data_IF_046047194797
#
_entry.id   IF_046047194797
#
_cell.length_a   1.000
_cell.length_b   1.000
_cell.length_c   1.000
_cell.angle_alpha   90.00
_cell.angle_beta   90.00
_cell.angle_gamma   90.00
#
_symmetry.space_group_name_H-M   'P 1'
#
loop_
_entity.id
_entity.type
_entity.pdbx_description
1 polymer ?
#
# COMPACT_ATOMS: atom_id res chain seq x y z
N UNK A 1 -7.26 64.42 17.93
CA UNK A 1 -8.16 63.05 16.68
C UNK A 1 -8.87 64.16 15.61
N UNK A 2 -9.96 65.20 15.67
CA UNK A 2 -10.03 65.95 14.16
C UNK A 2 -9.06 66.68 13.97
N UNK A 3 -8.26 66.52 13.70
CA UNK A 3 -6.99 67.80 12.75
C UNK A 3 -6.50 66.58 11.59
N UNK A 4 -7.22 65.34 11.23
CA UNK A 4 -7.02 64.62 9.63
C UNK A 4 -8.44 65.04 8.87
N UNK A 5 -9.89 65.37 9.67
CA UNK A 5 -11.05 65.32 9.05
C UNK A 5 -11.05 66.94 8.40
N UNK A 6 -10.74 67.61 8.98
CA UNK A 6 -10.60 68.96 8.90
C UNK A 6 -9.17 69.28 7.44
N UNK A 7 -8.30 68.46 7.32
CA UNK A 7 -7.57 68.38 6.79
C UNK A 7 -7.65 67.98 5.51
N UNK A 8 -8.28 66.96 5.24
CA UNK A 8 -9.19 65.65 4.22
C UNK A 8 -10.59 66.87 3.83
N UNK A 9 -11.22 67.58 4.31
CA UNK A 9 -11.89 68.44 3.60
C UNK A 9 -11.51 69.63 3.21
N UNK A 10 -10.62 70.36 3.77
CA UNK A 10 -9.71 71.70 2.85
C UNK A 10 -9.28 70.84 1.44
N UNK A 11 -8.43 69.76 1.68
CA UNK A 11 -7.62 69.01 0.98
C UNK A 11 -8.99 68.46 -0.01
N UNK A 12 -9.86 68.02 -0.13
CA UNK A 12 -10.66 67.74 -1.06
C UNK A 12 -11.84 69.00 -1.67
N UNK A 13 -11.40 70.02 -1.02
CA UNK A 13 -11.90 71.41 -1.75
C UNK A 13 -11.39 71.90 -3.08
N UNK A 14 -10.02 71.72 -2.99
CA UNK A 14 -8.75 71.60 -4.01
C UNK A 14 -8.96 70.63 -5.25
N UNK A 15 -9.03 69.67 -4.96
CA UNK A 15 -9.04 68.72 -6.13
C UNK A 15 -10.27 67.32 -5.55
N UNK A 16 -11.24 67.30 -6.36
CA UNK A 16 -12.14 66.34 -5.39
C UNK A 16 -11.25 64.71 -5.74
N UNK A 17 -11.35 64.05 -4.75
CA UNK A 17 -11.37 62.45 -4.89
C UNK A 17 -11.86 61.57 -3.89
N UNK A 18 -12.02 60.20 -4.18
CA UNK A 18 -12.30 58.88 -3.74
C UNK A 18 -11.98 58.28 -3.36
N UNK A 19 -12.41 57.55 -1.74
CA UNK A 19 -11.20 56.32 -1.42
C UNK A 19 -11.21 55.30 -2.44
N UNK A 20 -10.16 54.79 -2.73
CA UNK A 20 -9.92 53.87 -4.18
C UNK A 20 -10.36 52.58 -3.88
N UNK A 21 -10.86 51.74 -2.92
CA UNK A 21 -11.38 50.39 -2.51
C UNK A 21 -13.02 50.89 -2.62
N UNK A 22 -13.35 51.99 -3.19
CA UNK A 22 -15.07 52.21 -3.17
C UNK A 22 -15.05 52.57 -4.79
N UNK A 23 -13.96 52.75 -5.44
CA UNK A 23 -14.69 52.94 -6.93
C UNK A 23 -13.26 51.89 -7.84
N UNK A 24 -12.23 51.64 -7.56
CA UNK A 24 -11.69 50.74 -8.46
C UNK A 24 -10.70 49.49 -7.86
N UNK A 25 -10.65 49.25 -6.86
CA UNK A 25 -10.45 48.12 -6.02
C UNK A 25 -8.85 47.64 -6.67
N UNK A 26 -8.08 48.44 -7.60
CA UNK A 26 -6.90 48.38 -8.15
C UNK A 26 -5.78 48.27 -7.50
N UNK A 27 -5.65 48.61 -6.02
CA UNK A 27 -4.73 48.75 -5.23
C UNK A 27 -4.97 47.83 -3.54
N UNK A 28 -4.16 47.30 -3.09
CA UNK A 28 -4.16 46.63 -2.11
C UNK A 28 -2.91 47.02 -1.19
N UNK A 29 -3.74 46.57 0.51
CA UNK A 29 -2.59 47.20 1.77
C UNK A 29 -1.54 46.38 1.40
N UNK A 30 -0.18 46.10 1.65
CA UNK A 30 0.39 45.31 1.64
C UNK A 30 1.59 45.72 2.81
N UNK A 31 1.17 44.62 4.33
CA UNK A 31 2.44 44.63 5.31
C UNK A 31 3.62 44.75 4.71
N UNK A 32 4.68 45.38 4.88
CA UNK A 32 5.92 45.33 5.16
C UNK A 32 7.31 45.69 6.53
N UNK A 33 7.93 44.47 6.36
CA UNK A 33 8.47 45.11 7.66
C UNK A 33 9.71 45.53 7.50
N UNK A 34 9.70 47.13 7.79
CA UNK A 34 10.81 47.41 7.76
C UNK A 34 11.72 47.90 8.41
N UNK A 35 13.42 47.83 7.85
CA UNK A 35 14.32 48.00 9.93
C UNK A 35 14.42 49.42 9.40
N UNK A 36 14.43 50.35 10.36
CA UNK A 36 14.79 51.15 10.69
C UNK A 36 16.38 51.94 10.51
N UNK A 37 16.52 52.41 9.31
CA UNK A 37 17.89 52.78 9.14
C UNK A 37 18.78 54.23 10.04
N UNK A 38 17.91 54.62 11.00
CA UNK A 38 18.06 55.31 11.79
C UNK A 38 19.16 55.41 13.35
N UNK A 39 20.72 55.15 12.81
CA UNK A 39 21.41 55.87 13.41
C UNK A 39 21.51 56.73 14.45
N UNK A 40 20.74 57.15 15.75
CA UNK A 40 21.33 57.71 16.41
C UNK A 40 19.81 57.64 17.72
N UNK A 41 19.97 56.95 19.07
CA UNK A 41 19.37 57.17 20.18
C UNK A 41 19.69 56.40 20.93
N UNK A 42 20.64 56.59 22.17
CA UNK A 42 21.49 55.87 22.72
C UNK A 42 20.57 56.19 24.10
N UNK A 43 19.10 55.07 24.56
CA UNK A 43 18.92 54.43 25.41
C UNK A 43 17.98 53.13 25.38
N UNK A 44 18.71 51.86 25.70
CA UNK A 44 17.75 51.07 26.44
C UNK A 44 16.32 50.52 25.75
N UNK A 45 17.37 48.95 25.04
CA UNK A 45 16.15 48.04 25.50
C UNK A 45 17.27 46.21 25.73
N UNK A 46 17.15 45.84 26.19
CA UNK A 46 17.75 44.57 26.67
C UNK A 46 16.96 43.78 26.35
N UNK A 47 16.44 43.39 25.31
CA UNK A 47 16.20 41.88 24.67
C UNK A 47 16.22 41.74 23.14
N UNK A 48 16.33 40.28 22.54
CA UNK A 48 17.16 40.14 21.34
C UNK A 48 15.91 40.40 20.32
N UNK A 49 15.00 41.36 20.74
CA UNK A 49 14.16 41.75 19.49
C UNK A 49 15.45 43.01 18.36
N UNK A 50 14.89 42.30 16.83
CA UNK A 50 15.32 43.33 15.64
C UNK A 50 14.97 44.20 15.15
N UNK A 51 15.16 45.74 15.61
CA UNK A 51 14.40 46.67 15.01
C UNK A 51 14.03 46.75 13.63
N UNK A 52 12.92 46.30 13.82
CA UNK A 52 11.89 45.53 12.50
C UNK A 52 10.72 46.44 12.49
N UNK A 53 9.56 47.21 12.19
CA UNK A 53 8.24 47.63 12.41
C UNK A 53 7.54 47.49 10.94
N UNK A 54 5.90 47.31 11.31
CA UNK A 54 5.08 46.43 10.09
C UNK A 54 4.67 48.13 9.51
N UNK A 55 4.77 48.36 8.27
CA UNK A 55 4.11 49.34 7.65
C UNK A 55 3.38 48.77 6.39
N UNK A 56 1.96 49.25 6.25
CA UNK A 56 0.81 48.94 5.44
C UNK A 56 0.99 49.90 4.78
N UNK A 57 1.42 49.55 3.21
CA UNK A 57 1.58 50.03 2.12
C UNK A 57 0.76 49.63 0.68
N UNK A 58 -0.26 50.90 0.47
CA UNK A 58 -0.97 50.39 -0.86
C UNK A 58 -0.56 50.33 -2.05
N UNK A 59 -0.99 49.49 -2.34
CA UNK A 59 0.42 49.01 -4.10
C UNK A 59 -0.92 48.39 -5.05
N UNK A 60 -0.59 49.25 -6.03
CA UNK A 60 -1.38 48.78 -7.66
C UNK A 60 -1.16 47.30 -7.62
N UNK A 61 -2.33 46.74 -8.66
CA UNK A 61 -1.52 44.91 -8.71
C UNK A 61 -0.60 45.06 -9.34
N UNK A 62 0.04 45.91 -10.65
CA UNK A 62 1.46 45.46 -11.21
C UNK A 62 2.88 45.94 -10.53
N UNK A 63 2.43 46.83 -9.36
CA UNK A 63 3.45 47.37 -8.36
C UNK A 63 3.57 45.49 -7.80
N UNK A 64 2.72 45.54 -7.19
CA UNK A 64 2.27 44.09 -6.40
C UNK A 64 3.38 42.94 -7.18
N UNK A 65 2.38 42.63 -8.22
CA UNK A 65 3.17 41.80 -8.91
C UNK A 65 4.87 41.94 -9.60
N UNK A 66 4.68 42.89 -9.87
CA UNK A 66 6.21 43.28 -10.32
C UNK A 66 7.00 43.22 -8.84
N UNK A 67 7.09 43.12 -7.90
CA UNK A 67 8.16 43.14 -6.84
C UNK A 67 8.06 42.18 -6.22
N UNK A 68 6.69 41.12 -5.82
CA UNK A 68 6.13 40.27 -5.24
C UNK A 68 6.80 38.64 -5.79
N UNK A 69 6.56 38.98 -7.23
CA UNK A 69 6.26 37.64 -7.55
C UNK A 69 7.47 36.94 -7.70
N UNK A 70 8.33 36.90 -7.82
CA UNK A 70 10.10 36.01 -7.60
C UNK A 70 9.87 35.27 -6.41
N UNK A 71 9.46 36.26 -5.29
CA UNK A 71 9.01 36.12 -4.09
C UNK A 71 7.92 35.12 -3.77
N UNK A 72 6.50 35.03 -4.55
CA UNK A 72 5.22 34.20 -4.24
C UNK A 72 5.44 33.01 -5.12
N UNK A 73 6.28 33.25 -6.48
CA UNK A 73 6.54 32.15 -7.36
C UNK A 73 7.45 31.17 -6.37
N UNK A 74 8.50 31.64 -6.02
CA UNK A 74 9.27 30.59 -4.85
C UNK A 74 8.67 30.12 -3.93
N UNK A 75 7.32 30.73 -3.12
CA UNK A 75 6.67 30.15 -2.03
C UNK A 75 5.89 28.98 -3.07
N UNK A 76 5.39 29.30 -3.67
CA UNK A 76 4.55 28.43 -4.38
C UNK A 76 5.10 27.21 -5.27
N UNK A 77 6.16 27.47 -5.53
CA UNK A 77 7.55 25.82 -6.03
C UNK A 77 7.45 25.35 -4.38
N UNK A 78 7.83 25.77 -3.25
CA UNK A 78 7.84 25.54 -2.09
C UNK A 78 6.25 24.78 -1.69
N UNK A 79 5.21 25.55 -1.82
CA UNK A 79 3.60 25.32 -1.70
C UNK A 79 3.48 23.46 -2.54
N UNK A 80 4.11 22.71 -2.66
CA UNK A 80 3.76 21.12 -3.43
C UNK A 80 2.33 20.76 -2.53
N UNK A 81 1.36 20.60 -3.55
CA UNK A 81 -0.18 19.53 -3.13
C UNK A 81 -0.37 18.50 -2.70
N UNK A 82 -0.85 18.22 -2.76
CA UNK A 82 -1.40 16.91 -1.82
C UNK A 82 -0.66 15.77 -2.77
N UNK A 83 -1.83 16.07 -4.19
CA UNK A 83 -1.27 14.82 -5.09
C UNK A 83 -0.11 14.54 -5.45
N UNK A 84 0.77 15.62 -5.57
CA UNK A 84 2.39 15.65 -6.01
C UNK A 84 2.82 15.13 -4.58
N UNK A 85 2.35 15.35 -3.34
CA UNK A 85 3.38 14.80 -2.41
C UNK A 85 3.12 13.56 -2.51
N UNK A 86 1.78 12.65 -2.43
CA UNK A 86 1.40 11.54 -3.22
C UNK A 86 1.78 11.06 -4.44
N UNK A 87 2.22 11.51 -5.05
CA UNK A 87 3.20 11.30 -6.27
C UNK A 87 4.74 11.04 -6.28
N UNK A 88 5.23 11.59 -5.57
CA UNK A 88 6.62 11.86 -5.24
C UNK A 88 6.93 10.59 -4.37
N UNK A 89 5.73 10.11 -3.51
CA UNK A 89 5.75 9.09 -1.94
C UNK A 89 5.79 7.62 -2.92
N UNK A 90 4.68 7.78 -4.12
CA UNK A 90 5.00 6.45 -4.45
C UNK A 90 5.84 6.08 -5.55
N UNK A 91 7.01 7.28 -6.05
CA UNK A 91 8.12 7.40 -7.35
C UNK A 91 8.70 6.51 -5.85
N UNK A 92 9.29 7.24 -4.69
CA UNK A 92 10.09 6.51 -3.87
C UNK A 92 9.80 5.79 -3.54
N UNK A 93 8.94 4.69 -3.59
CA UNK A 93 8.58 3.44 -3.08
C UNK A 93 9.15 2.19 -4.05
N UNK A 94 8.38 3.14 -5.52
CA UNK A 94 9.07 2.49 -6.94
C UNK A 94 10.75 2.55 -6.71
N UNK A 95 11.59 3.33 -7.12
CA UNK A 95 12.51 3.18 -6.94
C UNK A 95 13.47 2.54 -5.70
N UNK A 96 12.96 2.14 -4.87
CA UNK A 96 13.02 1.77 -3.26
C UNK A 96 13.11 0.20 -4.09
N UNK A 97 12.20 -0.30 -4.63
CA UNK A 97 11.78 -1.48 -4.64
C UNK A 97 12.90 -2.10 -5.93
N UNK A 98 12.91 -1.03 -7.64
CA UNK A 98 13.58 -1.47 -8.77
C UNK A 98 14.97 -1.49 -8.17
N UNK A 99 15.55 -0.90 -7.03
CA UNK A 99 17.07 -1.47 -6.79
C UNK A 99 17.32 -2.39 -5.61
N UNK A 100 16.24 -2.81 -4.84
CA UNK A 100 15.76 -4.11 -4.33
C UNK A 100 15.91 -5.34 -5.14
N UNK A 101 14.96 -5.47 -6.29
CA UNK A 101 15.26 -6.51 -7.02
C UNK A 101 16.16 -6.79 -7.54
N UNK A 102 16.98 -6.68 -8.18
CA UNK A 102 18.52 -7.18 -8.29
C UNK A 102 19.40 -7.54 -7.35
N UNK A 103 18.99 -7.07 -6.11
CA UNK A 103 19.62 -8.00 -4.88
C UNK A 103 18.98 -9.12 -4.56
N UNK A 104 17.79 -9.20 -5.06
CA UNK A 104 16.90 -10.17 -4.58
C UNK A 104 17.14 -11.33 -5.64
N UNK A 105 17.23 -10.90 -7.35
CA UNK A 105 17.80 -11.99 -8.26
C UNK A 105 18.53 -12.63 -8.25
N UNK A 106 19.47 -11.74 -7.63
CA UNK A 106 21.18 -12.21 -7.35
C UNK A 106 21.03 -13.01 -6.52
N UNK A 107 20.50 -13.33 -5.02
CA UNK A 107 20.57 -14.30 -4.23
C UNK A 107 19.16 -15.49 -4.58
N UNK A 108 18.63 -15.11 -5.33
CA UNK A 108 18.01 -16.27 -5.96
C UNK A 108 18.66 -17.16 -6.88
N UNK A 109 19.60 -16.90 -7.83
CA UNK A 109 20.63 -17.43 -8.43
C UNK A 109 21.50 -18.04 -7.99
N UNK A 110 22.09 -17.54 -6.55
CA UNK A 110 23.10 -18.38 -5.64
C UNK A 110 22.01 -19.28 -4.59
N UNK A 111 21.20 -19.58 -5.20
CA UNK A 111 20.09 -20.32 -3.86
C UNK A 111 19.56 -21.82 -4.79
N UNK A 112 19.71 -21.29 -6.39
CA UNK A 112 19.47 -22.12 -7.11
C UNK A 112 20.66 -23.38 -6.94
N UNK A 113 20.19 -24.80 -6.96
CA UNK A 113 21.12 -25.81 -7.19
C UNK A 113 21.77 -25.76 -8.73
N UNK A 114 22.99 -25.71 -9.12
CA UNK A 114 23.54 -25.91 -10.35
C UNK A 114 23.25 -27.45 -10.80
N UNK A 115 22.26 -27.12 -12.19
CA UNK A 115 21.90 -28.44 -12.56
C UNK A 115 23.22 -28.94 -13.71
N UNK A 116 23.80 -29.93 -14.04
CA UNK A 116 24.64 -30.62 -15.02
C UNK A 116 24.03 -30.65 -16.16
N UNK A 117 24.53 -30.48 -17.83
CA UNK A 117 24.05 -30.42 -18.98
C UNK A 117 23.19 -31.16 -18.86
N UNK A 118 23.82 -33.01 -18.37
CA UNK A 118 22.71 -33.78 -17.94
C UNK A 118 21.44 -34.13 -17.15
N UNK A 119 21.37 -33.12 -16.37
CA UNK A 119 19.92 -32.69 -15.67
C UNK A 119 19.67 -33.04 -14.48
N UNK A 120 21.30 -33.50 -14.05
CA UNK A 120 21.10 -33.98 -12.35
C UNK A 120 22.11 -32.94 -11.80
N UNK A 121 22.20 -32.87 -11.07
CA UNK A 121 22.13 -31.69 -9.61
C UNK A 121 23.98 -31.67 -9.41
N UNK A 122 25.08 -30.67 -9.46
CA UNK A 122 26.17 -30.64 -9.65
C UNK A 122 26.50 -30.91 -7.97
N UNK A 123 26.64 -32.62 -7.16
CA UNK A 123 26.71 -32.52 -6.29
C UNK A 123 28.59 -32.02 -5.98
N UNK A 124 29.44 -31.39 -6.72
CA UNK A 124 30.53 -31.01 -6.54
C UNK A 124 30.70 -29.48 -5.60
N UNK A 125 29.66 -28.84 -6.19
CA UNK A 125 29.59 -27.54 -5.47
C UNK A 125 28.49 -27.45 -3.53
N UNK A 126 29.37 -27.52 -2.82
CA UNK A 126 28.50 -26.86 -1.48
C UNK A 126 26.99 -26.21 -1.45
N UNK A 127 26.17 -27.31 -0.85
CA UNK A 127 24.36 -26.81 -0.51
C UNK A 127 24.90 -24.81 -0.15
N UNK A 128 23.81 -24.47 -0.40
CA UNK A 128 23.54 -23.35 -0.06
C UNK A 128 23.29 -23.03 0.98
N UNK A 129 24.36 -21.73 1.60
CA UNK A 129 25.28 -21.91 3.32
C UNK A 129 23.79 -21.21 3.77
N UNK A 130 23.51 -21.77 5.23
CA UNK A 130 22.22 -21.36 6.10
C UNK A 130 22.25 -19.64 6.02
N UNK A 131 23.62 -18.62 6.41
CA UNK A 131 23.56 -17.33 6.41
C UNK A 131 22.81 -17.26 4.84
N UNK A 132 23.36 -17.48 3.70
CA UNK A 132 22.48 -17.00 2.35
C UNK A 132 21.38 -17.20 1.97
N UNK A 133 20.69 -18.45 3.04
CA UNK A 133 19.11 -18.47 3.44
C UNK A 133 18.31 -17.71 4.03
N UNK A 134 19.25 -17.36 5.58
CA UNK A 134 18.50 -16.16 5.92
C UNK A 134 19.05 -14.85 5.31
N UNK A 135 19.55 -14.41 4.54
CA UNK A 135 19.83 -12.90 3.82
C UNK A 135 18.50 -13.02 2.89
N UNK A 136 17.99 -14.43 2.25
CA UNK A 136 17.29 -14.60 0.88
C UNK A 136 15.89 -14.25 1.60
N UNK A 137 15.68 -14.51 3.02
CA UNK A 137 14.44 -14.55 3.78
C UNK A 137 14.52 -13.07 4.33
N UNK A 138 15.06 -12.21 4.51
CA UNK A 138 15.28 -11.04 4.93
C UNK A 138 15.13 -10.05 3.22
N UNK A 139 15.65 -10.09 2.58
CA UNK A 139 15.40 -9.13 1.19
C UNK A 139 13.91 -9.70 1.06
N UNK A 140 13.58 -11.04 0.75
CA UNK A 140 12.20 -11.00 0.29
C UNK A 140 11.16 -10.40 0.58
N UNK A 141 11.13 -10.75 2.65
CA UNK A 141 11.10 -9.72 3.63
C UNK A 141 10.61 -8.46 3.74
N UNK A 142 11.77 -7.63 3.38
CA UNK A 142 11.98 -5.98 2.83
C UNK A 142 11.32 -5.69 1.33
N UNK A 143 10.99 -7.00 0.62
CA UNK A 143 10.48 -6.50 -0.65
C UNK A 143 9.24 -6.46 -1.10
N UNK A 144 8.70 -7.54 -0.01
CA UNK A 144 7.13 -7.93 0.18
C UNK A 144 6.87 -6.63 0.79
N UNK A 145 7.12 -5.97 1.83
CA UNK A 145 7.02 -5.17 2.83
C UNK A 145 7.01 -3.88 2.22
N UNK A 146 7.92 -3.52 0.72
CA UNK A 146 7.95 -2.29 0.00
C UNK A 146 6.94 -2.43 -0.68
N UNK A 147 6.06 -3.47 -1.37
CA UNK A 147 4.96 -3.94 -2.08
C UNK A 147 3.85 -3.33 -1.68
N UNK A 148 3.78 -3.44 -0.31
CA UNK A 148 2.60 -3.41 0.69
C UNK A 148 2.62 -2.16 0.39
N UNK A 149 3.72 -0.95 1.06
CA UNK A 149 3.64 0.16 0.94
C UNK A 149 3.63 0.73 -0.49
N UNK A 150 4.04 0.22 -1.26
CA UNK A 150 3.62 1.08 -2.44
C UNK A 150 1.92 0.33 -2.77
N UNK A 151 1.32 -0.31 -2.74
CA UNK A 151 0.23 -0.45 -3.35
C UNK A 151 -0.51 0.32 -2.71
N UNK A 152 -0.24 0.48 -1.13
CA UNK A 152 -0.95 1.13 0.05
C UNK A 152 -1.03 2.71 -0.52
N UNK A 153 0.17 3.45 -0.72
CA UNK A 153 0.35 4.77 -1.62
C UNK A 153 -0.03 4.85 -2.66
N UNK A 154 -0.10 4.11 -3.55
CA UNK A 154 -1.53 4.25 -5.13
C UNK A 154 -2.51 4.20 -4.94
N UNK A 155 -2.74 3.32 -3.68
CA UNK A 155 -4.46 3.54 -3.17
C UNK A 155 -4.80 4.90 -2.49
N UNK A 156 -3.73 5.05 -2.26
CA UNK A 156 -4.06 6.35 -0.96
C UNK A 156 -4.44 7.74 -2.45
N UNK A 157 -3.30 7.65 -3.21
CA UNK A 157 -3.36 8.90 -4.35
C UNK A 157 -4.49 8.69 -5.03
N UNK A 158 -5.18 7.77 -5.45
CA UNK A 158 -6.38 7.67 -5.96
C UNK A 158 -7.40 7.62 -5.03
N UNK A 159 -7.32 8.40 -3.65
CA UNK A 159 -8.52 8.36 -2.84
C UNK A 159 -8.34 10.09 -2.29
N UNK A 160 -7.21 10.54 -2.95
CA UNK A 160 -7.34 12.27 -3.07
C UNK A 160 -8.40 12.97 -3.37
N UNK A 161 -9.47 13.84 -2.64
CA UNK A 161 -10.25 14.32 -3.45
C UNK A 161 -10.06 15.14 -4.71
N UNK A 162 -10.96 14.89 -5.72
CA UNK A 162 -10.71 16.12 -6.46
C UNK A 162 -11.55 16.42 -7.25
N UNK A 163 -11.95 17.69 -7.18
CA UNK A 163 -13.05 18.37 -7.97
C UNK A 163 -12.95 18.47 -9.48
N UNK A 164 -11.86 18.31 -10.06
CA UNK A 164 -11.30 18.45 -11.63
C UNK A 164 -11.39 16.81 -12.11
N UNK A 165 -12.29 17.05 -13.27
CA UNK A 165 -12.64 15.38 -13.80
C UNK A 165 -11.04 15.16 -14.43
N UNK A 166 -10.24 16.44 -15.19
CA UNK A 166 -8.60 16.18 -15.33
C UNK A 166 -7.97 15.58 -14.65
N UNK A 167 -8.02 15.99 -13.22
CA UNK A 167 -7.23 15.34 -11.75
C UNK A 167 -7.31 13.67 -11.25
N UNK A 168 -8.92 13.62 -11.67
CA UNK A 168 -9.57 12.45 -11.19
C UNK A 168 -8.45 11.40 -11.96
N UNK A 169 -9.11 11.91 -13.66
CA UNK A 169 -8.10 10.97 -14.88
C UNK A 169 -6.48 10.64 -14.39
N UNK A 170 -6.16 11.59 -14.39
CA UNK A 170 -4.38 11.23 -14.08
C UNK A 170 -4.62 10.52 -12.66
N UNK A 171 -5.08 10.44 -11.57
CA UNK A 171 -4.81 10.10 -10.38
C UNK A 171 -5.57 8.28 -11.10
N UNK A 172 -6.86 8.13 -11.87
CA UNK A 172 -6.74 6.70 -12.26
C UNK A 172 -5.83 6.11 -13.48
N UNK A 173 -5.45 7.06 -14.21
CA UNK A 173 -4.15 6.91 -14.70
C UNK A 173 -2.61 6.25 -14.24
N UNK A 174 -2.44 6.72 -13.04
CA UNK A 174 -1.30 6.33 -12.05
C UNK A 174 -1.52 5.27 -11.36
N UNK A 175 -2.56 4.97 -10.77
CA UNK A 175 -3.21 4.06 -10.25
C UNK A 175 -3.28 2.61 -11.04
N UNK A 176 -3.40 2.79 -12.16
CA UNK A 176 -3.67 1.88 -13.15
C UNK A 176 -2.32 1.31 -13.67
N UNK A 177 -1.13 2.08 -13.80
CA UNK A 177 0.06 2.28 -14.05
C UNK A 177 0.70 1.61 -12.68
N UNK A 178 0.39 1.70 -11.44
CA UNK A 178 1.07 1.33 -10.34
C UNK A 178 0.45 -0.30 -10.27
N UNK A 179 -0.64 -0.09 -10.30
CA UNK A 179 -1.51 -2.05 -10.50
C UNK A 179 -0.58 -2.51 -11.39
N UNK A 180 -0.39 -2.18 -12.50
CA UNK A 180 0.78 -2.91 -13.85
C UNK A 180 1.86 -3.26 -13.13
N UNK A 181 2.45 -2.02 -12.59
CA UNK A 181 4.21 -2.43 -12.12
C UNK A 181 4.07 -3.32 -10.94
N UNK A 182 3.01 -3.52 -9.75
CA UNK A 182 2.72 -4.46 -8.91
C UNK A 182 2.77 -5.76 -9.33
N UNK A 183 1.65 -5.83 -10.27
CA UNK A 183 1.33 -7.34 -11.01
C UNK A 183 2.80 -8.02 -11.77
N UNK A 184 3.43 -7.19 -12.50
CA UNK A 184 4.94 -7.68 -13.25
C UNK A 184 6.10 -7.69 -12.36
N UNK A 185 6.18 -7.11 -11.40
CA UNK A 185 7.30 -7.53 -10.11
C UNK A 185 6.85 -8.38 -9.18
N UNK A 186 5.48 -8.64 -8.30
CA UNK A 186 5.77 -9.32 -7.77
C UNK A 186 5.25 -10.85 -7.95
N UNK A 187 5.34 -11.40 -9.50
CA UNK A 187 5.16 -12.36 -10.37
C UNK A 187 6.11 -13.41 -9.90
N UNK A 188 7.76 -12.63 -9.82
CA UNK A 188 9.00 -13.79 -9.64
C UNK A 188 9.04 -13.32 -8.27
N UNK A 189 8.81 -13.25 -7.40
CA UNK A 189 8.15 -13.97 -5.59
C UNK A 189 7.38 -15.11 -5.43
N UNK A 190 6.70 -15.22 -6.06
CA UNK A 190 5.49 -16.36 -6.08
C UNK A 190 6.01 -17.89 -6.73
N UNK A 191 7.37 -17.86 -7.65
CA UNK A 191 7.65 -18.81 -7.96
C UNK A 191 8.67 -19.41 -7.76
N UNK A 192 8.62 -19.19 -6.40
CA UNK A 192 10.23 -19.26 -5.22
C UNK A 192 10.44 -21.11 -4.76
N UNK A 193 11.28 -21.58 -4.99
CA UNK A 193 11.34 -23.16 -5.59
C UNK A 193 10.96 -23.12 -3.52
N UNK A 194 10.51 -24.81 -3.31
CA UNK A 194 10.33 -24.76 -1.93
C UNK A 194 11.21 -24.74 -0.56
N UNK A 195 12.34 -24.97 -0.84
CA UNK A 195 13.73 -24.78 -0.61
C UNK A 195 13.48 -23.77 0.44
N UNK A 196 13.15 -22.82 0.21
CA UNK A 196 12.37 -21.61 1.40
C UNK A 196 11.33 -21.81 2.26
N UNK A 197 10.63 -22.84 1.88
CA UNK A 197 9.04 -22.41 2.45
C UNK A 197 9.42 -23.80 3.60
N UNK A 198 9.85 -25.17 4.21
CA UNK A 198 10.14 -26.09 4.53
C UNK A 198 10.73 -25.77 6.26
N UNK A 199 10.76 -24.49 6.86
CA UNK A 199 11.03 -24.32 8.02
C UNK A 199 10.66 -23.32 9.06
N UNK A 200 9.05 -23.41 9.09
CA UNK A 200 8.33 -22.96 9.73
C UNK A 200 7.32 -23.80 9.93
N UNK A 201 7.17 -24.64 10.31
CA UNK A 201 6.22 -25.85 10.90
C UNK A 201 7.65 -27.18 11.67
N UNK A 202 7.30 -27.44 12.99
CA UNK A 202 7.31 -28.85 13.36
C UNK A 202 7.05 -29.90 12.32
N UNK A 203 7.91 -30.88 11.56
CA UNK A 203 7.56 -31.95 10.35
C UNK A 203 6.83 -33.20 11.19
N UNK A 204 5.63 -33.62 10.54
CA UNK A 204 5.19 -34.71 10.31
C UNK A 204 5.60 -35.14 9.27
N UNK A 205 5.60 -36.26 8.95
CA UNK A 205 6.31 -36.45 7.37
C UNK A 205 5.07 -37.81 6.81
N UNK A 206 4.68 -36.54 5.36
CA UNK A 206 4.20 -37.85 4.23
C UNK A 206 4.79 -37.16 3.43
N UNK A 207 4.73 -37.85 2.13
CA UNK A 207 5.66 -37.39 0.55
C UNK A 207 4.49 -38.19 -0.44
N UNK A 208 4.20 -37.29 -1.22
CA UNK A 208 3.47 -37.97 -2.33
C UNK A 208 3.30 -36.53 -3.34
N UNK A 209 3.06 -37.02 -4.47
CA UNK A 209 3.23 -36.11 -5.86
C UNK A 209 2.28 -35.48 -5.94
N UNK A 210 3.10 -34.33 -6.97
CA UNK A 210 2.32 -32.68 -7.10
C UNK A 210 2.08 -32.64 -8.51
N UNK A 211 0.93 -33.09 -8.94
CA UNK A 211 0.22 -32.51 -10.86
C UNK A 211 -0.10 -30.96 -10.52
N UNK A 212 0.30 -30.50 -11.42
CA UNK A 212 -0.19 -28.52 -11.56
C UNK A 212 -1.75 -28.84 -11.94
N UNK A 213 -2.22 -27.79 -11.78
CA UNK A 213 -3.03 -27.10 -13.09
C UNK A 213 -3.56 -25.51 -12.13
N UNK A 214 -3.78 -24.54 -12.93
CA UNK A 214 -4.67 -23.29 -13.05
C UNK A 214 -4.44 -22.67 -11.83
N UNK A 215 -5.28 -21.80 -11.90
CA UNK A 215 -5.41 -20.40 -10.91
C UNK A 215 -6.34 -19.15 -11.01
N UNK A 216 -7.12 -19.18 -10.01
CA UNK A 216 -8.26 -17.92 -9.66
C UNK A 216 -8.04 -17.39 -8.48
N UNK A 217 -8.24 -15.69 -8.39
CA UNK A 217 -7.82 -15.01 -7.65
C UNK A 217 -8.82 -14.45 -7.25
N UNK A 218 -8.91 -13.74 -5.30
CA UNK A 218 -10.12 -13.99 -4.90
C UNK A 218 -9.04 -12.15 -3.86
N UNK A 219 -9.94 -11.03 -4.63
CA UNK A 219 -10.19 -9.42 -4.26
C UNK A 219 -11.17 -9.59 -3.65
N UNK A 220 -11.06 -7.86 -2.36
CA UNK A 220 -11.78 -7.24 -1.54
C UNK A 220 -13.30 -8.07 -0.63
N UNK A 221 -13.48 -7.74 0.64
CA UNK A 221 -14.18 -6.44 0.37
C UNK A 221 -14.69 -6.47 2.04
N UNK A 222 -14.66 -5.04 2.68
CA UNK A 222 -13.87 -3.64 2.34
C UNK A 222 -14.05 -3.17 3.74
N UNK A 223 -13.47 -1.98 3.95
CA UNK A 223 -13.54 -0.87 5.25
C UNK A 223 -15.20 -0.47 5.86
N UNK A 224 -14.86 -0.70 7.44
CA UNK A 224 -15.67 0.20 8.07
C UNK A 224 -15.00 0.85 9.45
N UNK A 225 -15.41 2.27 10.07
CA UNK A 225 -14.43 2.95 10.84
C UNK A 225 -14.83 2.55 12.35
N UNK A 226 -13.61 2.78 12.98
CA UNK A 226 -13.20 4.31 13.78
C UNK A 226 -13.17 4.92 14.22
N UNK A 227 -13.87 5.16 15.57
CA UNK A 227 -13.15 6.37 16.46
C UNK A 227 -12.68 5.93 17.70
N UNK A 228 -12.56 6.93 18.47
CA UNK A 228 -11.73 6.61 20.24
C UNK A 228 -12.41 6.25 21.23
N UNK A 229 -12.05 5.13 22.02
CA UNK A 229 -12.08 4.62 23.27
C UNK A 229 -11.31 3.61 24.13
N UNK A 230 -10.56 4.12 25.12
CA UNK A 230 -10.41 2.64 26.47
C UNK A 230 -9.24 1.85 25.55
N UNK A 231 -8.53 2.19 26.39
CA UNK A 231 -7.00 0.83 26.92
C UNK A 231 -8.10 -0.52 27.57
N UNK A 232 -7.66 -1.53 26.97
CA UNK A 232 -8.17 -2.69 27.80
C UNK A 232 -7.34 -3.92 26.86
N UNK A 233 -7.07 -4.72 27.40
CA UNK A 233 -5.79 -5.99 26.99
C UNK A 233 -6.26 -6.61 25.65
N UNK A 234 -5.70 -7.21 24.93
CA UNK A 234 -5.92 -7.93 23.67
C UNK A 234 -6.47 -9.20 24.33
N UNK A 235 -7.22 -9.67 24.81
CA UNK A 235 -7.91 -11.05 25.74
C UNK A 235 -8.04 -12.09 24.42
N UNK A 236 -6.86 -13.24 25.22
CA UNK A 236 -6.32 -14.10 24.49
C UNK A 236 -7.10 -15.14 23.16
N UNK A 237 -8.80 -15.51 24.19
CA UNK A 237 -9.89 -15.39 22.89
C UNK A 237 -9.45 -15.01 21.62
N UNK A 238 -9.54 -13.65 21.75
CA UNK A 238 -9.79 -12.67 20.10
C UNK A 238 -8.80 -13.36 19.23
N UNK A 239 -7.42 -13.73 19.45
CA UNK A 239 -6.36 -14.23 18.94
C UNK A 239 -6.70 -15.70 18.36
N UNK A 240 -7.46 -16.70 19.41
CA UNK A 240 -7.96 -17.87 18.97
C UNK A 240 -9.09 -18.00 17.98
N UNK A 241 -9.89 -17.36 18.52
CA UNK A 241 -11.01 -16.67 17.54
C UNK A 241 -10.73 -16.74 15.83
N UNK A 242 -9.96 -15.48 15.83
CA UNK A 242 -9.41 -14.99 14.30
C UNK A 242 -8.74 -15.83 13.79
N UNK A 243 -7.48 -17.08 14.87
CA UNK A 243 -6.81 -18.28 14.06
C UNK A 243 -8.13 -19.25 13.60
N UNK A 244 -8.89 -19.43 14.29
CA UNK A 244 -9.79 -20.46 13.59
C UNK A 244 -10.89 -20.36 12.77
N UNK A 245 -10.88 -19.06 12.58
CA UNK A 245 -11.42 -18.71 11.45
C UNK A 245 -10.82 -18.76 10.10
N UNK A 246 -9.44 -18.70 10.39
CA UNK A 246 -8.55 -18.66 9.02
C UNK A 246 -8.67 -20.47 8.95
N UNK A 247 -8.60 -21.73 9.74
CA UNK A 247 -8.33 -22.80 9.82
C UNK A 247 -9.65 -23.41 9.12
N UNK A 248 -11.14 -23.14 9.58
CA UNK A 248 -11.82 -23.43 8.66
C UNK A 248 -11.95 -23.23 7.29
N UNK A 249 -11.52 -22.00 7.02
CA UNK A 249 -11.49 -21.51 5.60
C UNK A 249 -10.83 -21.97 4.99
N UNK A 250 -9.57 -21.97 5.47
CA UNK A 250 -8.54 -22.91 4.61
C UNK A 250 -9.24 -24.51 4.26
N UNK A 251 -9.59 -25.06 5.25
CA UNK A 251 -10.16 -26.72 5.09
C UNK A 251 -11.01 -26.36 4.26
N UNK A 252 -12.22 -25.86 4.33
CA UNK A 252 -13.48 -25.47 3.36
C UNK A 252 -13.06 -25.22 1.64
N UNK A 253 -11.56 -24.30 1.68
CA UNK A 253 -11.35 -23.94 0.34
C UNK A 253 -10.83 -25.89 -0.24
N UNK A 254 -10.25 -26.01 0.88
CA UNK A 254 -9.37 -27.51 0.13
C UNK A 254 -10.50 -28.43 -0.57
N UNK A 255 -11.47 -28.65 0.60
CA UNK A 255 -12.72 -29.71 0.55
C UNK A 255 -13.49 -28.91 -0.95
N UNK A 256 -13.63 -28.18 -1.28
CA UNK A 256 -14.41 -27.73 -2.68
C UNK A 256 -13.17 -27.61 -3.47
N UNK A 257 -12.08 -27.45 -3.51
CA UNK A 257 -11.09 -28.10 -4.84
C UNK A 257 -10.96 -29.53 -5.40
N UNK A 258 -11.22 -30.40 -4.27
CA UNK A 258 -11.09 -31.77 -4.22
C UNK A 258 -12.49 -32.28 -4.28
N UNK A 259 -13.55 -31.73 -4.72
CA UNK A 259 -15.05 -32.03 -4.58
C UNK A 259 -14.76 -31.45 -6.35
N UNK A 260 -14.26 -30.41 -6.86
CA UNK A 260 -14.36 -30.28 -8.17
C UNK A 260 -13.38 -31.24 -8.82
N UNK A 261 -12.47 -31.78 -8.10
CA UNK A 261 -11.61 -32.41 -8.73
C UNK A 261 -11.79 -34.21 -9.04
N UNK A 262 -12.46 -34.14 -8.40
CA UNK A 262 -13.45 -35.87 -8.54
C UNK A 262 -14.53 -35.66 -9.37
N UNK A 263 -15.17 -34.22 -9.59
CA UNK A 263 -16.17 -34.35 -10.98
C UNK A 263 -15.10 -34.55 -11.94
N UNK A 264 -14.59 -33.80 -12.21
CA UNK A 264 -13.45 -33.84 -13.42
C UNK A 264 -12.54 -35.07 -13.77
N UNK A 265 -12.61 -35.89 -13.03
CA UNK A 265 -12.30 -37.42 -13.03
C UNK A 265 -13.46 -38.13 -13.05
N UNK A 266 -14.18 -37.81 -12.60
CA UNK A 266 -15.66 -38.86 -12.70
C UNK A 266 -15.87 -38.62 -14.67
N UNK A 267 -15.97 -37.47 -14.84
CA UNK A 267 -15.64 -37.22 -16.48
C UNK A 267 -14.93 -37.58 -17.43
N UNK A 268 -13.77 -37.47 -16.67
CA UNK A 268 -12.48 -38.22 -17.71
C UNK A 268 -13.39 -40.02 -17.59
N UNK A 269 -13.13 -40.40 -16.43
CA UNK A 269 -13.68 -41.75 -16.74
C UNK A 269 -14.45 -41.88 -17.98
N UNK A 270 -15.74 -41.29 -17.74
CA UNK A 270 -16.98 -41.54 -18.76
C UNK A 270 -16.60 -41.37 -20.35
N UNK A 271 -15.87 -40.42 -20.29
CA UNK A 271 -14.62 -40.00 -21.52
C UNK A 271 -13.87 -41.19 -22.13
N UNK A 272 -12.99 -42.02 -21.08
CA UNK A 272 -11.94 -42.92 -21.14
C UNK A 272 -13.13 -44.37 -21.59
N UNK A 273 -14.19 -44.51 -20.70
CA UNK A 273 -14.93 -45.56 -21.02
C UNK A 273 -15.56 -45.46 -22.27
N UNK A 274 -16.35 -44.60 -22.93
CA UNK A 274 -16.95 -43.81 -23.82
C UNK A 274 -15.61 -44.48 -25.14
N UNK A 275 -14.25 -44.22 -25.21
CA UNK A 275 -13.02 -44.42 -26.03
C UNK A 275 -13.08 -45.81 -25.56
N UNK A 276 -13.57 -46.44 -24.93
CA UNK A 276 -12.67 -47.86 -24.50
C UNK A 276 -11.68 -48.33 -24.17
N UNK A 277 -10.78 -47.05 -23.46
CA UNK A 277 -9.92 -47.35 -23.17
C UNK A 277 -9.29 -47.80 -21.55
N UNK A 278 -9.88 -48.85 -21.24
CA UNK A 278 -9.96 -49.75 -20.01
C UNK A 278 -9.02 -49.46 -18.88
N UNK A 279 -7.66 -49.34 -19.30
CA UNK A 279 -5.98 -49.36 -18.65
C UNK A 279 -6.66 -47.84 -17.79
N UNK A 280 -7.30 -47.10 -18.33
CA UNK A 280 -7.24 -45.58 -17.99
C UNK A 280 -8.25 -45.58 -17.12
N UNK A 281 -9.48 -46.11 -17.29
CA UNK A 281 -10.73 -46.16 -16.54
C UNK A 281 -10.30 -47.00 -15.13
N UNK A 282 -9.18 -48.02 -15.09
CA UNK A 282 -8.98 -48.41 -13.74
C UNK A 282 -7.77 -47.64 -12.81
N UNK A 283 -7.02 -46.51 -13.88
CA UNK A 283 -6.46 -45.88 -13.23
C UNK A 283 -6.45 -44.23 -12.60
N UNK A 284 -7.95 -44.22 -12.88
CA UNK A 284 -8.54 -42.96 -12.76
C UNK A 284 -9.89 -43.52 -11.97
N UNK A 285 -10.23 -44.50 -11.86
CA UNK A 285 -11.23 -45.09 -10.64
C UNK A 285 -10.36 -45.18 -9.24
N UNK A 286 -9.05 -45.72 -9.21
CA UNK A 286 -8.05 -45.42 -8.13
C UNK A 286 -8.02 -44.24 -7.60
N UNK A 287 -7.64 -42.96 -8.42
CA UNK A 287 -7.71 -41.19 -7.89
C UNK A 287 -9.19 -41.44 -7.88
N UNK A 288 -9.74 -41.48 -8.33
CA UNK A 288 -11.08 -41.32 -7.57
C UNK A 288 -11.53 -42.23 -6.11
N UNK A 289 -11.29 -43.15 -5.87
CA UNK A 289 -11.41 -43.90 -4.49
C UNK A 289 -10.47 -42.77 -3.58
N UNK A 290 -9.12 -42.53 -4.01
CA UNK A 290 -8.22 -41.71 -2.82
C UNK A 290 -8.83 -40.48 -2.83
N UNK A 291 -10.03 -39.81 -3.85
CA UNK A 291 -9.72 -38.36 -3.83
C UNK A 291 -11.38 -38.30 -2.71
N UNK A 292 -12.20 -39.65 -3.03
CA UNK A 292 -13.60 -39.83 -2.09
C UNK A 292 -12.69 -40.36 -0.70
N UNK A 293 -11.56 -40.42 -0.61
CA UNK A 293 -10.67 -40.85 0.83
C UNK A 293 -10.63 -39.52 1.26
N UNK A 294 -9.86 -38.75 0.36
CA UNK A 294 -8.83 -37.27 0.74
C UNK A 294 -10.70 -36.18 1.45
N UNK A 295 -11.61 -36.05 0.81
CA UNK A 295 -12.53 -35.57 0.42
C UNK A 295 -13.43 -35.82 1.91
N UNK A 296 -13.60 -37.10 2.61
CA UNK A 296 -14.09 -37.86 4.01
C UNK A 296 -13.51 -37.43 5.12
N UNK A 297 -12.08 -37.45 5.26
CA UNK A 297 -10.81 -36.92 5.99
C UNK A 297 -10.94 -35.91 6.04
N UNK A 298 -10.86 -34.65 5.26
CA UNK A 298 -11.29 -33.15 5.36
C UNK A 298 -12.18 -33.04 5.73
N UNK A 299 -13.93 -33.56 5.36
CA UNK A 299 -14.95 -33.12 5.68
C UNK A 299 -15.10 -33.47 7.21
N UNK A 300 -14.21 -34.92 7.92
CA UNK A 300 -14.38 -34.69 9.00
C UNK A 300 -13.58 -33.38 10.05
N UNK A 301 -12.68 -33.12 9.59
CA UNK A 301 -11.80 -31.98 10.03
C UNK A 301 -12.34 -30.60 9.42
N UNK A 302 -13.19 -30.61 8.82
CA UNK A 302 -14.20 -29.14 9.07
C UNK A 302 -15.07 -29.22 9.75
N UNK A 303 -15.51 -30.65 10.62
CA UNK A 303 -16.50 -30.92 11.48
C UNK A 303 -16.28 -30.36 12.64
N UNK A 304 -14.53 -30.94 13.04
CA UNK A 304 -14.09 -30.81 14.06
C UNK A 304 -13.90 -29.21 14.52
N UNK A 305 -13.43 -28.67 13.52
CA UNK A 305 -13.54 -26.94 13.75
C UNK A 305 -14.65 -26.49 13.86
N UNK A 306 -15.79 -26.76 13.04
CA UNK A 306 -16.90 -26.21 13.80
C UNK A 306 -17.73 -26.36 14.90
N UNK A 307 -17.30 -28.18 15.43
CA UNK A 307 -18.10 -27.97 16.71
C UNK A 307 -17.14 -27.03 18.08
N UNK A 308 -15.72 -26.98 17.50
CA UNK A 308 -14.56 -26.03 18.21
C UNK A 308 -15.14 -24.60 18.35
N UNK A 309 -15.44 -24.27 17.02
CA UNK A 309 -16.45 -23.15 16.91
C UNK A 309 -17.50 -22.90 17.63
N UNK A 310 -18.15 -23.67 17.86
CA UNK A 310 -19.67 -23.69 18.24
C UNK A 310 -19.60 -23.82 19.69
N UNK A 311 -18.72 -24.46 20.29
CA UNK A 311 -18.23 -24.37 21.51
C UNK A 311 -17.65 -22.83 21.94
N UNK A 312 -17.32 -22.36 21.12
CA UNK A 312 -16.63 -20.48 21.55
C UNK A 312 -17.65 -20.06 21.88
N UNK A 313 -18.07 -19.93 20.77
CA UNK A 313 -19.93 -18.70 20.85
C UNK A 313 -20.48 -19.59 22.36
N UNK A 314 -21.04 -20.57 22.36
CA UNK A 314 -21.48 -20.81 23.67
C UNK A 314 -20.94 -21.04 25.05
N UNK A 315 -19.94 -21.00 24.63
CA UNK A 315 -19.18 -20.44 25.99
C UNK A 315 -18.53 -18.37 26.32
N UNK A 316 -19.02 -17.89 25.09
CA UNK A 316 -19.12 -16.86 25.10
C UNK A 316 -20.16 -15.65 25.38
N UNK A 317 -21.32 -16.85 25.69
CA UNK A 317 -23.00 -16.29 26.38
C UNK A 317 -22.59 -15.42 27.61
N UNK A 318 -22.97 -14.66 28.24
CA UNK A 318 -23.40 -14.24 29.33
C UNK A 318 -24.83 -14.87 29.60
N UNK A 319 -24.65 -15.74 31.00
CA UNK A 319 -25.84 -15.71 31.54
C UNK A 319 -26.49 -14.49 32.53
#
# INVERSE_FOLDING_TARGET
MGQKDTRKLLEQSVVPWEEDDAVTGCSSAVSLNVRSAAVCSEKTQANGATDQFGVDVRMCRDCNHTIFSYRDFTTSIQHKPPDQKAYETLCQFERGISLLLPSFHRVLLALQPEKLGTGEIDLSKPPPTHAQILEAGKIRKRLIDSFGKYGTAAKRMRGLRTDRETQKRLQEAVYTYASGFLHTNMLPLKSLPQVLRTRSAPSNSSRFLSTPTHSSSSLRHTEIAGSDAGSQAPSEASTVVSQLESEEKDLKERLAVLQEQRLMVEDMIKMATGARRFEEVSALARNMDELDGEIRELGVKVGDVEERWQGIYRNGAPT
#
